data_IF_009490675341
#
_entry.id   IF_009490675341
#
_cell.length_a   1.000
_cell.length_b   1.000
_cell.length_c   1.000
_cell.angle_alpha   90.00
_cell.angle_beta   90.00
_cell.angle_gamma   90.00
#
_symmetry.space_group_name_H-M   'P 1'
#
loop_
_entity.id
_entity.type
_entity.pdbx_description
1 polymer ?
#
# COMPACT_ATOMS: atom_id res chain seq x y z
N UNK A 1 -79.92 23.36 -10.40
CA UNK A 1 -78.60 24.27 -9.98
C UNK A 1 -77.76 24.79 -10.45
N UNK A 2 -76.61 26.03 -9.80
CA UNK A 2 -76.08 26.90 -10.65
C UNK A 2 -74.86 26.24 -10.87
N UNK A 3 -74.05 26.30 -11.83
CA UNK A 3 -72.53 25.64 -11.95
C UNK A 3 -71.51 26.64 -10.62
N UNK A 4 -71.96 27.90 -10.74
CA UNK A 4 -70.77 28.09 -9.51
C UNK A 4 -71.05 27.43 -8.20
N UNK A 5 -72.16 27.07 -7.91
CA UNK A 5 -72.33 26.46 -6.49
C UNK A 5 -71.81 24.72 -6.50
N UNK A 6 -71.58 24.12 -7.80
CA UNK A 6 -70.76 22.97 -7.79
C UNK A 6 -69.31 23.45 -8.02
N UNK A 7 -68.81 24.36 -8.16
CA UNK A 7 -67.41 24.64 -8.68
C UNK A 7 -66.97 24.99 -7.09
N UNK A 8 -67.64 25.89 -6.21
CA UNK A 8 -67.63 26.45 -4.88
C UNK A 8 -67.52 25.16 -4.06
N UNK A 9 -68.41 23.86 -4.13
CA UNK A 9 -68.33 22.90 -3.12
C UNK A 9 -67.37 21.71 -3.99
N UNK A 10 -67.12 21.69 -4.82
CA UNK A 10 -65.42 21.03 -5.52
C UNK A 10 -64.52 21.83 -4.79
N UNK A 11 -64.17 23.52 -4.52
CA UNK A 11 -63.05 23.79 -4.03
C UNK A 11 -62.46 23.99 -2.35
N UNK A 12 -64.34 23.78 -1.83
CA UNK A 12 -64.25 23.22 -0.11
C UNK A 12 -63.96 21.85 0.04
N UNK A 13 -64.54 20.82 -1.23
CA UNK A 13 -64.00 19.25 -0.89
C UNK A 13 -62.06 19.48 -0.72
N UNK A 14 -61.54 20.01 -1.74
CA UNK A 14 -60.39 19.62 -2.10
C UNK A 14 -59.60 20.59 -0.97
N UNK A 15 -60.23 21.69 -0.41
CA UNK A 15 -59.49 22.27 0.86
C UNK A 15 -59.51 21.65 2.02
N UNK A 16 -60.47 20.97 2.02
CA UNK A 16 -60.87 19.65 3.56
C UNK A 16 -60.14 18.75 3.28
N UNK A 17 -59.40 18.19 2.50
CA UNK A 17 -58.38 16.79 1.82
C UNK A 17 -57.21 17.67 2.07
N UNK A 18 -56.74 18.89 2.13
CA UNK A 18 -55.57 19.53 3.17
C UNK A 18 -55.52 20.27 4.16
N UNK A 19 -56.62 19.70 4.78
CA UNK A 19 -57.21 20.20 6.25
C UNK A 19 -56.07 19.32 7.28
N UNK A 20 -55.76 18.50 6.77
CA UNK A 20 -55.04 17.34 7.84
C UNK A 20 -53.46 17.02 7.22
N UNK A 21 -52.69 17.70 6.24
CA UNK A 21 -51.75 17.30 6.15
C UNK A 21 -50.52 18.40 7.02
N UNK A 22 -50.31 17.10 8.15
CA UNK A 22 -48.90 17.95 8.79
C UNK A 22 -48.22 17.48 8.42
N UNK A 23 -47.16 18.54 8.33
CA UNK A 23 -45.61 17.67 7.86
C UNK A 23 -44.77 16.66 8.13
N UNK A 24 -44.59 15.68 7.14
CA UNK A 24 -44.41 14.13 7.57
C UNK A 24 -42.84 14.37 8.35
N UNK A 25 -42.84 14.08 9.27
CA UNK A 25 -41.96 14.04 10.05
C UNK A 25 -41.02 12.73 9.69
N UNK A 26 -39.83 13.02 9.30
CA UNK A 26 -38.81 10.93 8.66
C UNK A 26 -39.12 10.33 10.01
N UNK A 27 -39.85 9.01 9.33
CA UNK A 27 -39.72 7.96 10.13
C UNK A 27 -38.74 7.44 10.94
N UNK A 28 -38.61 6.97 12.59
CA UNK A 28 -37.46 7.15 13.54
C UNK A 28 -36.85 5.95 12.66
N UNK A 29 -35.08 6.70 13.02
CA UNK A 29 -33.85 6.13 11.99
C UNK A 29 -34.25 5.80 10.46
N UNK A 30 -34.67 7.08 9.85
CA UNK A 30 -34.65 7.25 8.12
C UNK A 30 -33.17 7.39 7.92
N UNK A 31 -32.38 8.18 8.65
CA UNK A 31 -31.47 8.82 8.70
C UNK A 31 -30.39 7.54 8.83
N UNK A 32 -30.03 6.67 10.00
CA UNK A 32 -29.61 5.66 10.61
C UNK A 32 -29.41 4.24 8.96
N UNK A 33 -30.82 4.36 8.59
CA UNK A 33 -31.04 3.61 7.49
C UNK A 33 -30.47 3.65 6.09
N UNK A 34 -30.87 5.14 5.60
CA UNK A 34 -30.31 6.03 4.45
C UNK A 34 -28.50 5.70 4.93
N UNK A 35 -27.92 6.13 5.77
CA UNK A 35 -26.45 6.40 6.04
C UNK A 35 -25.77 4.27 6.07
N UNK A 36 -26.54 3.90 6.52
CA UNK A 36 -25.85 2.64 6.31
C UNK A 36 -26.00 1.77 5.26
N UNK A 37 -27.27 2.22 4.81
CA UNK A 37 -26.99 1.58 2.67
C UNK A 37 -25.66 2.40 2.14
N UNK A 38 -25.55 3.77 2.29
CA UNK A 38 -24.35 4.46 1.37
C UNK A 38 -23.25 3.89 1.99
N UNK A 39 -23.19 4.00 3.85
CA UNK A 39 -21.84 3.21 3.96
C UNK A 39 -21.51 1.71 3.64
N UNK A 40 -22.32 0.86 3.62
CA UNK A 40 -22.19 -0.48 3.14
C UNK A 40 -21.90 -0.45 1.59
N UNK A 41 -22.44 0.53 0.42
CA UNK A 41 -21.86 0.59 -0.80
C UNK A 41 -20.51 1.07 -0.80
N UNK A 42 -20.04 1.90 -0.14
CA UNK A 42 -18.40 2.02 -0.68
C UNK A 42 -17.38 1.26 0.30
N UNK A 43 -17.59 0.30 1.16
CA UNK A 43 -16.85 -0.19 1.65
C UNK A 43 -16.59 -1.88 0.94
N UNK A 44 -17.29 -2.13 0.37
CA UNK A 44 -17.56 -3.76 -0.05
C UNK A 44 -16.84 -3.98 -1.22
N UNK A 45 -16.03 -3.73 -1.98
CA UNK A 45 -15.49 -3.88 -3.42
C UNK A 45 -14.14 -3.32 -3.10
N UNK A 46 -14.35 -2.04 -3.14
CA UNK A 46 -12.68 -1.50 -2.96
C UNK A 46 -12.15 -1.70 -2.19
N UNK A 47 -12.23 -1.78 -0.95
CA UNK A 47 -11.37 -2.11 0.09
C UNK A 47 -11.02 -3.97 0.25
N UNK A 48 -11.76 -4.74 -0.44
CA UNK A 48 -11.57 -6.15 -0.68
C UNK A 48 -10.67 -6.53 -1.68
N UNK A 49 -10.92 -6.06 -2.60
CA UNK A 49 -9.75 -5.64 -4.01
C UNK A 49 -8.12 -4.83 -3.76
N UNK A 50 -8.69 -3.53 -2.70
CA UNK A 50 -7.22 -3.30 -1.67
C UNK A 50 -6.49 -4.10 -1.17
N UNK A 51 -6.95 -4.94 -0.38
CA UNK A 51 -6.57 -5.94 0.34
C UNK A 51 -6.00 -6.91 0.02
N UNK A 52 -6.89 -7.30 -1.41
CA UNK A 52 -6.26 -8.93 -1.74
C UNK A 52 -5.02 -8.28 -2.58
N UNK A 53 -4.77 -7.50 -3.24
CA UNK A 53 -3.69 -7.16 -4.39
C UNK A 53 -2.83 -6.53 -3.55
N UNK A 54 -3.06 -5.79 -2.67
CA UNK A 54 -1.39 -5.08 -2.06
C UNK A 54 -0.80 -6.33 -1.29
N UNK A 55 -1.24 -7.35 -0.79
CA UNK A 55 -0.65 -8.31 0.00
C UNK A 55 0.52 -9.24 -1.45
N UNK A 56 0.11 -9.43 -2.19
CA UNK A 56 0.98 -10.13 -3.95
C UNK A 56 1.94 -9.29 -3.63
N UNK A 57 1.34 -8.01 -4.31
CA UNK A 57 2.05 -6.72 -4.49
C UNK A 57 3.39 -6.49 -3.81
N UNK A 58 2.87 -6.44 -2.71
CA UNK A 58 4.00 -5.93 -1.51
C UNK A 58 5.04 -6.93 -1.73
N UNK A 59 4.30 -8.01 -1.01
CA UNK A 59 5.36 -9.28 -0.92
C UNK A 59 6.44 -9.47 -2.25
N UNK A 60 5.90 -9.33 -3.44
CA UNK A 60 6.57 -9.70 -4.44
C UNK A 60 7.35 -8.49 -4.72
N UNK A 61 7.31 -7.10 -4.56
CA UNK A 61 8.15 -5.85 -4.53
C UNK A 61 9.13 -5.84 -3.55
N UNK A 62 8.90 -6.52 -1.90
CA UNK A 62 9.52 -7.31 -0.86
C UNK A 62 10.72 -8.06 -1.62
N UNK A 63 10.49 -8.83 -2.22
CA UNK A 63 11.58 -9.68 -3.05
C UNK A 63 12.13 -9.47 -3.79
N UNK A 64 11.83 -8.19 -4.54
CA UNK A 64 12.61 -8.28 -5.70
C UNK A 64 13.10 -6.95 -5.28
N UNK A 65 13.30 -6.11 -4.72
CA UNK A 65 13.94 -5.51 -3.98
C UNK A 65 15.11 -5.83 -3.13
N UNK A 66 14.86 -7.19 -2.18
CA UNK A 66 16.02 -7.11 -1.87
C UNK A 66 17.05 -8.10 -3.19
N UNK A 67 16.28 -9.13 -4.31
CA UNK A 67 17.35 -9.55 -5.08
C UNK A 67 17.64 -8.16 -5.68
N UNK A 68 17.29 -7.07 -6.02
CA UNK A 68 17.91 -6.02 -6.98
C UNK A 68 18.99 -5.58 -6.22
N UNK A 69 18.84 -5.50 -4.73
CA UNK A 69 19.82 -4.65 -3.90
C UNK A 69 20.73 -5.75 -4.27
N UNK A 70 20.76 -6.88 -3.55
CA UNK A 70 22.06 -7.97 -3.94
C UNK A 70 22.65 -7.77 -5.33
N UNK A 71 21.83 -8.08 -6.42
CA UNK A 71 22.51 -8.12 -7.59
C UNK A 71 23.33 -6.52 -7.90
N UNK A 72 23.03 -5.27 -7.08
CA UNK A 72 23.54 -3.91 -7.39
C UNK A 72 25.17 -4.19 -6.87
N UNK A 73 25.21 -4.79 -5.53
CA UNK A 73 26.02 -4.56 -5.03
C UNK A 73 26.82 -5.62 -5.80
N UNK A 74 26.94 -7.02 -5.96
CA UNK A 74 27.38 -7.50 -6.68
C UNK A 74 28.49 -6.83 -8.17
N UNK A 75 27.35 -6.23 -8.84
CA UNK A 75 27.24 -4.76 -10.19
C UNK A 75 28.45 -4.18 -9.85
N UNK A 76 28.12 -3.28 -8.43
CA UNK A 76 28.82 -2.39 -8.45
C UNK A 76 30.12 -3.06 -7.93
N UNK A 77 30.36 -3.92 -7.48
CA UNK A 77 32.00 -4.53 -6.92
C UNK A 77 32.41 -5.11 -7.93
N UNK A 78 32.36 -5.52 -9.17
CA UNK A 78 32.73 -6.21 -10.11
C UNK A 78 32.54 -4.88 -11.08
N UNK A 79 32.29 -3.76 -10.97
CA UNK A 79 32.71 -2.31 -12.20
C UNK A 79 33.85 -1.89 -11.03
N UNK A 80 33.87 -1.50 -9.86
CA UNK A 80 34.65 -1.47 -9.09
C UNK A 80 35.80 -2.02 -8.47
N UNK A 81 36.07 -3.22 -9.52
CA UNK A 81 37.15 -4.29 -9.51
C UNK A 81 38.27 -3.56 -9.08
N UNK A 82 39.09 -2.58 -9.27
CA UNK A 82 39.55 -1.81 -8.73
C UNK A 82 40.22 -1.02 -6.52
N UNK A 83 38.89 -1.67 -6.34
CA UNK A 83 38.95 -1.45 -4.67
C UNK A 83 39.30 -3.04 -4.40
N UNK A 84 40.46 -2.92 -3.81
CA UNK A 84 41.09 -4.05 -2.84
C UNK A 84 39.91 -4.93 -2.12
N UNK A 85 39.45 -5.89 -1.85
CA UNK A 85 39.10 -6.37 -1.31
C UNK A 85 40.00 -6.65 0.12
N UNK A 86 39.22 -5.92 1.19
CA UNK A 86 40.04 -6.66 2.15
C UNK A 86 39.90 -8.02 2.60
N UNK A 87 40.19 -9.21 2.26
CA UNK A 87 40.24 -10.74 2.47
C UNK A 87 39.88 -10.34 3.85
N UNK A 88 39.29 -10.55 4.92
CA UNK A 88 38.87 -10.85 6.18
C UNK A 88 38.60 -12.37 5.89
N UNK A 89 39.57 -13.06 6.42
CA UNK A 89 39.42 -14.93 5.82
C UNK A 89 40.20 -15.32 5.24
N UNK A 90 41.32 -14.66 4.92
CA UNK A 90 42.80 -15.53 4.59
C UNK A 90 43.97 -14.93 4.88
N UNK A 91 44.29 -15.11 6.42
CA UNK A 91 45.50 -14.74 6.75
C UNK A 91 46.36 -16.33 7.77
N UNK A 92 46.33 -16.90 7.00
CA UNK A 92 47.19 -18.06 6.91
C UNK A 92 48.34 -18.76 6.18
N UNK A 93 48.47 -18.33 5.04
CA UNK A 93 49.34 -19.07 3.89
C UNK A 93 50.39 -18.36 3.59
N UNK A 94 49.71 -17.35 2.90
CA UNK A 94 51.20 -16.66 2.15
C UNK A 94 51.98 -15.64 2.82
N UNK A 95 51.57 -15.16 3.97
CA UNK A 95 52.51 -14.61 4.73
C UNK A 95 53.34 -15.46 5.70
N UNK A 96 53.53 -16.94 5.88
CA UNK A 96 54.69 -17.83 5.86
C UNK A 96 55.77 -17.94 4.72
N UNK A 97 55.19 -18.04 3.47
CA UNK A 97 56.28 -17.97 2.17
C UNK A 97 56.93 -16.86 2.15
N UNK A 98 56.93 -15.74 2.34
CA UNK A 98 57.31 -14.54 2.02
C UNK A 98 58.65 -14.54 3.38
N UNK A 99 57.89 -14.50 4.51
CA UNK A 99 58.88 -14.52 5.56
C UNK A 99 59.94 -15.19 5.32
N UNK A 100 59.67 -16.39 4.92
CA UNK A 100 60.48 -18.10 5.18
C UNK A 100 62.02 -17.22 3.38
N UNK A 101 61.53 -17.29 2.14
CA UNK A 101 62.29 -16.56 1.66
C UNK A 101 63.05 -15.28 1.80
N UNK A 102 62.64 -14.23 2.62
CA UNK A 102 63.15 -13.10 2.68
C UNK A 102 64.51 -13.18 4.25
N UNK A 103 64.38 -14.54 5.21
CA UNK A 103 65.37 -15.00 5.70
C UNK A 103 66.22 -15.49 5.10
N UNK A 104 66.28 -16.22 3.95
CA UNK A 104 67.25 -16.94 3.17
C UNK A 104 68.30 -16.43 2.36
N UNK A 105 67.37 -14.60 1.99
CA UNK A 105 68.31 -13.97 1.02
C UNK A 105 68.99 -13.08 1.75
N UNK A 106 68.86 -12.96 3.41
CA UNK A 106 69.94 -12.04 3.98
C UNK A 106 71.74 -12.91 4.22
N UNK A 107 71.06 -14.59 4.40
CA UNK A 107 72.23 -14.95 4.80
C UNK A 107 73.16 -15.44 3.73
N UNK A 108 72.60 -15.28 2.08
CA UNK A 108 73.55 -15.00 1.32
C UNK A 108 74.11 -13.83 0.60
N UNK A 109 74.00 -12.74 0.86
CA UNK A 109 74.62 -11.42 0.73
C UNK A 109 75.32 -11.23 2.17
N UNK A 110 75.55 -12.08 2.71
CA UNK A 110 76.68 -11.38 4.09
C UNK A 110 78.09 -12.41 3.49
N UNK A 111 78.36 -13.12 2.85
CA UNK A 111 79.86 -13.39 2.93
C UNK A 111 80.83 -13.00 1.38
#
# INVERSE_FOLDING_TARGET
MNRKEEIAKKVEETLEGFAGVQRAEPAPFFYTRVRSRLEKSAVGWWESFGTFITRPVVALTSILLVISLNAAVIYTQRYNSNIPLTKTDQVTEDDYSTVVSVSYNYENQGQ
#
